data_IF_496708888093
#
_entry.id   IF_496708888093
#
_cell.length_a   1.000
_cell.length_b   1.000
_cell.length_c   1.000
_cell.angle_alpha   90.00
_cell.angle_beta   90.00
_cell.angle_gamma   90.00
#
_symmetry.space_group_name_H-M   'P 1'
#
loop_
_entity.id
_entity.type
_entity.pdbx_description
1 polymer ?
#
# COMPACT_ATOMS: atom_id res chain seq x y z
N UNK A 1 -9.19 52.93 -31.69
CA UNK A 1 -8.14 52.02 -31.51
C UNK A 1 -8.93 51.38 -30.39
N UNK A 2 -9.01 49.92 -30.28
CA UNK A 2 -10.14 48.55 -29.80
C UNK A 2 -8.83 48.48 -28.41
N UNK A 3 -9.71 48.29 -27.56
CA UNK A 3 -8.66 47.52 -26.32
C UNK A 3 -8.97 45.76 -26.58
N UNK A 4 -7.90 44.89 -26.60
CA UNK A 4 -7.81 43.79 -26.49
C UNK A 4 -8.27 43.14 -25.01
N UNK A 5 -9.02 42.50 -24.92
CA UNK A 5 -9.41 41.53 -23.68
C UNK A 5 -8.40 40.54 -23.20
N UNK A 6 -7.55 40.43 -22.60
CA UNK A 6 -7.36 39.08 -22.21
C UNK A 6 -8.04 38.27 -21.69
N UNK A 7 -8.06 36.58 -21.96
CA UNK A 7 -9.19 35.87 -21.57
C UNK A 7 -7.78 35.16 -20.98
N UNK A 8 -7.73 35.23 -19.75
CA UNK A 8 -6.70 33.82 -18.60
C UNK A 8 -7.65 32.66 -18.86
N UNK A 9 -7.34 31.28 -19.10
CA UNK A 9 -7.80 30.54 -19.18
C UNK A 9 -7.57 29.88 -17.29
N UNK A 10 -8.33 29.81 -16.61
CA UNK A 10 -7.73 29.29 -15.17
C UNK A 10 -8.65 27.67 -15.51
N UNK A 11 -7.41 26.60 -15.23
CA UNK A 11 -7.06 25.66 -14.95
C UNK A 11 -8.13 25.25 -13.68
N UNK A 12 -9.17 24.29 -13.83
CA UNK A 12 -10.18 23.72 -12.59
C UNK A 12 -9.22 22.76 -12.22
N UNK A 13 -8.75 22.85 -10.83
CA UNK A 13 -8.26 21.79 -10.14
C UNK A 13 -9.45 21.58 -9.75
N UNK A 14 -9.81 20.14 -9.92
CA UNK A 14 -11.33 19.84 -9.16
C UNK A 14 -10.62 18.60 -8.16
N UNK A 15 -10.40 19.69 -6.75
CA UNK A 15 -10.65 18.96 -5.47
C UNK A 15 -11.98 18.63 -5.06
N UNK A 16 -12.10 17.32 -4.70
CA UNK A 16 -12.59 16.36 -3.85
C UNK A 16 -13.00 16.99 -2.54
N UNK A 17 -13.75 18.57 -1.98
CA UNK A 17 -13.90 18.80 -1.44
C UNK A 17 -15.07 17.90 -0.41
N UNK A 18 -14.51 16.91 0.32
CA UNK A 18 -15.77 16.51 1.05
C UNK A 18 -16.51 17.43 2.39
N UNK A 19 -17.65 17.57 1.94
CA UNK A 19 -18.08 18.35 2.59
C UNK A 19 -18.63 18.12 4.12
N UNK A 20 -17.98 19.11 5.05
CA UNK A 20 -17.51 18.86 6.62
C UNK A 20 -18.92 19.54 6.79
N UNK A 21 -19.85 18.56 7.48
CA UNK A 21 -20.68 19.00 8.36
C UNK A 21 -20.55 19.15 10.02
N UNK A 22 -20.58 20.58 10.65
CA UNK A 22 -19.95 20.47 12.13
C UNK A 22 -20.86 19.30 12.83
N UNK A 23 -20.35 19.08 13.21
CA UNK A 23 -20.97 18.04 14.62
C UNK A 23 -20.07 18.85 16.05
N UNK A 24 -20.69 18.71 16.89
CA UNK A 24 -20.10 19.64 17.75
C UNK A 24 -19.79 18.41 18.94
N UNK A 25 -18.73 18.79 20.00
CA UNK A 25 -17.61 18.10 21.03
C UNK A 25 -18.35 17.85 21.56
N UNK A 26 -19.03 17.01 22.16
CA UNK A 26 -19.01 16.40 23.72
C UNK A 26 -18.40 15.59 23.45
N UNK A 27 -17.89 15.58 24.97
CA UNK A 27 -16.63 14.83 25.50
C UNK A 27 -17.32 13.64 26.36
N UNK A 28 -17.23 12.75 25.30
CA UNK A 28 -17.61 11.60 26.74
C UNK A 28 -16.57 10.23 26.22
N UNK A 29 -15.71 10.43 27.50
CA UNK A 29 -14.63 9.58 27.69
C UNK A 29 -15.51 7.91 27.81
N UNK A 30 -15.00 7.00 26.50
CA UNK A 30 -14.97 6.19 26.50
C UNK A 30 -14.33 5.32 27.09
N UNK A 31 -14.62 4.53 27.95
CA UNK A 31 -13.96 3.47 29.78
C UNK A 31 -13.58 2.83 28.53
N UNK A 32 -12.41 2.40 28.32
CA UNK A 32 -11.70 1.18 27.74
C UNK A 32 -11.97 -0.08 28.42
N UNK A 33 -12.57 -1.02 28.19
CA UNK A 33 -12.37 -2.41 29.24
C UNK A 33 -11.68 -2.74 29.57
N UNK A 34 -11.25 -3.05 30.62
CA UNK A 34 -10.08 -3.78 31.05
C UNK A 34 -10.25 -5.18 30.60
N UNK A 35 -9.52 -5.59 29.64
CA UNK A 35 -9.67 -6.87 29.46
C UNK A 35 -7.83 -7.27 29.35
N UNK A 36 -7.30 -7.68 31.08
CA UNK A 36 -6.45 -8.30 31.51
C UNK A 36 -7.36 -9.95 32.07
N UNK A 37 -8.02 -10.96 31.44
CA UNK A 37 -8.14 -12.08 32.05
C UNK A 37 -8.15 -12.92 30.61
N UNK A 38 -7.35 -13.05 29.89
CA UNK A 38 -6.32 -15.01 29.36
C UNK A 38 -5.55 -14.61 28.74
N UNK A 39 -4.06 -14.56 29.63
CA UNK A 39 -3.12 -15.54 28.76
C UNK A 39 -3.24 -16.87 28.75
N UNK A 40 -4.19 -16.63 27.98
CA UNK A 40 -4.24 -18.58 27.06
C UNK A 40 -2.72 -18.44 26.36
N UNK A 41 -1.91 -19.37 25.92
CA UNK A 41 -0.73 -19.87 25.26
C UNK A 41 -1.11 -19.57 23.86
N UNK A 42 -1.21 -18.36 23.40
CA UNK A 42 -0.83 -17.59 21.76
C UNK A 42 -0.74 -19.11 20.97
N UNK A 43 -1.61 -19.74 21.03
CA UNK A 43 -0.74 -20.40 19.88
C UNK A 43 -0.61 -20.32 18.25
N UNK A 44 1.00 -20.63 17.94
CA UNK A 44 1.58 -20.65 17.10
C UNK A 44 1.19 -20.66 15.46
N UNK A 45 -0.05 -20.23 15.39
CA UNK A 45 -1.03 -20.06 13.93
C UNK A 45 -1.89 -19.12 14.17
N UNK A 46 -1.36 -18.14 14.96
CA UNK A 46 -2.23 -16.98 14.90
C UNK A 46 -1.29 -15.40 14.10
N UNK A 47 -1.98 -14.71 13.03
CA UNK A 47 -1.44 -13.63 12.52
C UNK A 47 -1.82 -12.97 12.85
N UNK A 48 -1.51 -11.83 12.49
CA UNK A 48 -0.67 -10.35 13.17
C UNK A 48 -1.19 -9.55 11.62
N UNK A 49 -2.17 -8.37 12.38
CA UNK A 49 -2.38 -7.44 10.66
C UNK A 49 -2.21 -5.72 12.10
N UNK A 50 -1.24 -5.13 10.62
CA UNK A 50 -1.26 -3.77 11.05
C UNK A 50 -1.13 -2.76 10.24
N UNK A 51 -1.82 -1.97 10.43
CA UNK A 51 -2.73 -0.40 9.77
C UNK A 51 -1.68 0.51 10.74
N UNK A 52 -1.48 2.20 9.76
CA UNK A 52 -1.13 3.03 10.36
C UNK A 52 -2.29 3.99 10.40
N UNK A 53 -2.13 5.40 11.42
CA UNK A 53 -3.35 6.18 11.33
C UNK A 53 -3.31 7.28 10.37
N UNK A 54 -1.44 7.09 10.31
CA UNK A 54 -1.48 8.74 9.29
C UNK A 54 -1.83 9.97 9.89
N UNK A 55 -1.91 9.95 11.63
CA UNK A 55 -2.47 11.22 11.67
C UNK A 55 -1.75 12.27 12.00
N UNK A 56 -1.69 13.45 11.55
CA UNK A 56 -0.83 14.76 11.56
C UNK A 56 0.18 15.20 12.56
N UNK A 57 -0.83 14.80 14.20
CA UNK A 57 -0.12 14.76 15.36
C UNK A 57 0.51 14.03 15.92
N UNK A 58 0.69 12.42 15.70
CA UNK A 58 1.35 11.38 15.68
C UNK A 58 0.96 10.66 14.98
N UNK A 59 1.53 10.35 14.34
CA UNK A 59 1.34 8.56 13.10
C UNK A 59 1.55 7.65 14.50
N UNK A 60 0.80 6.86 14.11
CA UNK A 60 0.79 5.26 15.23
C UNK A 60 0.36 4.13 14.57
N UNK A 61 0.91 2.95 14.69
CA UNK A 61 0.20 1.62 14.30
C UNK A 61 -0.89 1.10 15.09
N UNK A 62 -1.84 0.79 14.49
CA UNK A 62 -2.67 -0.15 14.94
C UNK A 62 -2.23 -1.65 14.93
N UNK A 63 -2.67 -2.46 16.03
CA UNK A 63 -1.76 -3.80 15.96
C UNK A 63 -3.57 -4.72 15.93
N UNK A 64 -3.76 -5.20 15.45
CA UNK A 64 -4.63 -6.63 15.27
C UNK A 64 -4.16 -8.28 15.66
N UNK A 65 -4.67 -8.81 15.86
CA UNK A 65 -4.85 -10.49 16.24
C UNK A 65 -5.75 -11.46 15.22
N UNK A 66 -5.25 -12.48 14.57
CA UNK A 66 -6.29 -12.76 13.86
C UNK A 66 -6.50 -13.75 14.41
N UNK A 67 -7.87 -14.20 14.63
CA UNK A 67 -8.56 -15.54 15.58
C UNK A 67 -8.39 -17.11 14.40
N UNK A 68 -8.55 -17.71 15.02
CA UNK A 68 -8.78 -19.13 13.60
C UNK A 68 -9.70 -19.07 12.95
N UNK A 69 -10.93 -18.31 13.04
CA UNK A 69 -11.50 -18.55 11.88
C UNK A 69 -11.23 -16.64 10.67
N UNK A 70 -10.42 -16.45 10.88
CA UNK A 70 -9.97 -14.90 10.17
C UNK A 70 -10.74 -13.43 10.41
N UNK A 71 -11.11 -13.75 12.28
CA UNK A 71 -11.30 -12.53 12.84
C UNK A 71 -10.45 -11.31 13.08
N UNK A 72 -10.28 -10.56 12.79
CA UNK A 72 -9.52 -9.55 13.61
C UNK A 72 -9.92 -8.75 14.95
N UNK A 73 -8.67 -9.05 15.58
CA UNK A 73 -9.06 -8.19 17.06
C UNK A 73 -8.07 -7.28 17.58
N UNK A 74 -8.62 -6.03 17.60
CA UNK A 74 -7.59 -5.09 18.33
C UNK A 74 -6.65 -5.21 19.32
N UNK A 75 -5.60 -5.60 19.18
CA UNK A 75 -4.46 -5.76 20.16
C UNK A 75 -3.81 -4.66 21.03
N UNK A 76 -3.74 -3.57 19.89
CA UNK A 76 -2.80 -1.83 20.92
C UNK A 76 -2.51 -1.06 19.44
N UNK A 77 -2.21 0.35 20.19
CA UNK A 77 -1.32 1.19 19.15
C UNK A 77 -0.36 1.25 20.12
N UNK A 78 0.93 1.39 18.93
CA UNK A 78 2.11 2.24 19.17
C UNK A 78 2.31 3.42 18.68
N UNK A 79 2.96 4.46 19.42
CA UNK A 79 3.24 5.46 17.98
C UNK A 79 4.79 5.21 17.61
N UNK A 80 4.48 5.96 15.83
CA UNK A 80 5.60 5.61 15.50
C UNK A 80 6.79 6.78 15.44
N UNK A 81 6.99 7.58 16.08
CA UNK A 81 8.35 8.44 16.58
C UNK A 81 8.23 9.24 15.38
N UNK A 82 6.87 9.58 14.60
CA UNK A 82 6.61 10.43 13.74
C UNK A 82 5.37 10.67 13.45
N UNK A 83 5.40 11.92 12.17
CA UNK A 83 3.80 12.08 12.34
C UNK A 83 3.46 11.72 10.68
N UNK A 84 2.19 11.27 10.76
CA UNK A 84 1.39 11.01 9.09
C UNK A 84 1.12 12.20 8.73
N UNK A 85 0.51 12.35 7.25
CA UNK A 85 0.08 13.97 6.74
C UNK A 85 -1.37 14.57 7.32
N UNK A 86 -2.53 13.53 7.80
CA UNK A 86 -3.14 14.19 8.28
C UNK A 86 -4.22 13.65 7.08
N UNK A 87 -3.92 13.03 5.67
CA UNK A 87 -4.82 13.15 4.48
C UNK A 87 -4.52 11.44 4.19
N UNK A 88 -5.45 11.45 2.90
CA UNK A 88 -4.80 10.08 1.93
C UNK A 88 -3.77 10.09 1.26
N UNK A 89 -2.93 9.55 1.60
CA UNK A 89 -1.61 8.87 1.19
C UNK A 89 -2.02 8.45 -1.04
N UNK A 90 -2.94 8.25 -1.09
CA UNK A 90 -3.05 7.58 -2.16
C UNK A 90 -2.07 6.95 -2.58
N UNK A 91 -1.27 5.47 -1.69
CA UNK A 91 0.00 4.99 -2.03
C UNK A 91 -0.42 3.14 -1.85
N UNK A 92 0.16 2.69 -2.12
CA UNK A 92 0.44 1.14 -1.66
C UNK A 92 1.57 0.95 -0.92
N UNK A 93 1.95 -0.09 0.14
CA UNK A 93 2.94 -0.18 0.74
C UNK A 93 3.26 0.75 1.94
N UNK A 94 2.53 1.74 2.08
CA UNK A 94 2.87 2.70 3.71
C UNK A 94 3.54 1.89 4.51
N UNK A 95 2.97 0.49 4.76
CA UNK A 95 4.14 -0.56 5.83
C UNK A 95 4.71 -1.46 4.89
N UNK A 96 5.41 -2.10 5.42
CA UNK A 96 6.30 -3.09 4.82
C UNK A 96 6.32 -4.29 6.81
N UNK A 97 6.68 -5.07 5.90
CA UNK A 97 7.30 -6.10 6.88
C UNK A 97 8.89 -6.84 6.28
N UNK A 98 9.75 -7.33 7.26
CA UNK A 98 10.83 -8.10 6.79
C UNK A 98 10.13 -9.74 6.46
N UNK A 99 10.53 -10.31 6.01
CA UNK A 99 10.46 -11.77 5.61
C UNK A 99 10.67 -12.87 6.15
N UNK A 100 11.53 -12.67 7.75
CA UNK A 100 11.07 -13.11 8.85
C UNK A 100 10.45 -13.27 9.60
N UNK A 101 9.28 -11.69 9.39
CA UNK A 101 8.28 -10.89 9.86
C UNK A 101 8.79 -10.65 11.80
N UNK A 102 10.24 -10.08 11.41
CA UNK A 102 10.78 -9.89 12.82
C UNK A 102 10.28 -8.08 13.23
N UNK A 103 10.64 -7.45 11.74
CA UNK A 103 10.28 -6.18 11.83
C UNK A 103 9.46 -5.28 10.78
N UNK A 104 8.38 -4.27 11.63
CA UNK A 104 7.70 -3.76 10.95
C UNK A 104 8.46 -2.07 10.44
N UNK A 105 8.09 -1.98 9.52
CA UNK A 105 8.60 -0.17 8.76
C UNK A 105 7.47 0.46 8.67
N UNK A 106 7.61 1.24 8.62
CA UNK A 106 6.07 2.65 8.67
C UNK A 106 6.79 3.77 7.93
N UNK A 107 6.17 4.46 6.88
CA UNK A 107 6.76 6.05 6.72
C UNK A 107 5.51 6.37 7.45
N UNK A 108 6.30 8.00 7.96
CA UNK A 108 6.17 9.23 8.47
C UNK A 108 5.50 9.87 7.93
N UNK A 109 4.59 10.44 7.09
CA UNK A 109 4.72 11.02 6.01
C UNK A 109 4.83 12.68 6.00
N UNK A 110 3.99 13.08 6.78
CA UNK A 110 4.42 14.40 7.50
C UNK A 110 5.79 14.84 8.21
N UNK A 111 6.52 14.03 8.87
CA UNK A 111 7.57 14.64 9.15
C UNK A 111 8.65 14.28 8.24
N UNK A 112 8.48 13.54 7.23
CA UNK A 112 9.51 13.18 5.86
C UNK A 112 10.28 11.98 7.21
N UNK A 113 10.03 11.08 7.84
CA UNK A 113 10.46 10.09 8.33
C UNK A 113 10.17 9.09 7.94
N UNK A 114 10.87 7.41 8.15
CA UNK A 114 10.76 6.37 8.14
C UNK A 114 10.85 6.13 9.62
N UNK A 115 10.06 4.46 10.40
CA UNK A 115 10.12 3.91 11.40
C UNK A 115 10.37 2.47 11.25
N UNK A 116 11.27 2.28 12.47
CA UNK A 116 11.30 0.36 12.09
C UNK A 116 10.81 0.27 13.42
N UNK A 117 10.02 -1.07 13.73
CA UNK A 117 9.80 -1.67 15.32
C UNK A 117 9.52 -3.05 15.00
N UNK A 118 10.39 -3.45 16.44
CA UNK A 118 10.68 -4.75 16.51
C UNK A 118 9.07 -5.74 16.72
N UNK A 119 9.05 -6.90 16.51
CA UNK A 119 7.36 -7.31 16.30
C UNK A 119 7.82 -8.45 17.47
N UNK A 120 6.97 -8.71 18.81
CA UNK A 120 7.76 -9.73 19.42
C UNK A 120 6.38 -10.96 19.15
N UNK A 121 6.85 -11.53 19.93
CA UNK A 121 5.94 -13.25 19.96
C UNK A 121 4.36 -13.04 19.75
N UNK A 122 3.57 -12.15 20.59
CA UNK A 122 2.74 -11.97 20.36
C UNK A 122 1.90 -10.88 19.49
N UNK A 123 3.16 -10.56 18.79
CA UNK A 123 2.61 -9.16 17.40
C UNK A 123 2.49 -7.79 18.47
N UNK A 124 3.02 -7.70 19.64
CA UNK A 124 3.22 -6.51 20.16
C UNK A 124 4.39 -5.48 19.39
N UNK A 125 3.95 -4.18 18.91
CA UNK A 125 5.57 -3.68 18.68
C UNK A 125 6.05 -2.71 19.60
N UNK A 126 7.72 -2.53 19.49
CA UNK A 126 8.26 -1.75 19.78
C UNK A 126 9.20 -1.35 19.25
N UNK A 127 9.22 0.85 19.20
CA UNK A 127 9.79 1.16 18.43
C UNK A 127 11.11 1.00 18.87
N UNK A 128 11.82 0.98 17.55
CA UNK A 128 13.32 1.04 17.21
C UNK A 128 14.47 2.28 16.71
N UNK A 129 13.53 2.54 16.07
CA UNK A 129 14.36 3.51 15.62
C UNK A 129 13.24 4.70 14.34
N UNK A 130 13.85 5.92 14.23
CA UNK A 130 12.96 6.69 13.23
C UNK A 130 14.05 7.74 12.87
N UNK A 131 14.47 7.79 11.27
CA UNK A 131 15.40 7.91 10.54
C UNK A 131 13.98 9.07 9.51
N UNK A 132 15.44 10.37 9.00
CA UNK A 132 14.83 10.64 7.51
C UNK A 132 14.72 9.98 6.45
N UNK A 133 13.78 9.89 5.67
CA UNK A 133 13.33 9.75 4.43
C UNK A 133 14.52 9.79 3.56
N UNK A 134 14.79 11.13 3.54
CA UNK A 134 15.89 11.37 2.71
C UNK A 134 15.02 11.80 1.34
N UNK A 135 14.11 12.32 1.82
CA UNK A 135 12.76 13.03 1.00
C UNK A 135 11.62 13.92 1.54
N UNK A 136 11.24 13.70 0.92
CA UNK A 136 9.85 14.90 1.08
C UNK A 136 8.63 14.06 1.27
N UNK A 137 7.59 13.69 1.97
CA UNK A 137 6.10 12.98 2.08
C UNK A 137 6.47 11.11 1.65
N UNK A 138 7.13 10.94 2.15
CA UNK A 138 7.74 9.24 2.11
C UNK A 138 5.35 8.92 1.78
N UNK A 139 5.83 8.02 1.11
CA UNK A 139 4.70 7.48 0.64
C UNK A 139 4.35 5.98 0.72
N UNK A 140 5.39 5.02 0.18
CA UNK A 140 5.89 4.09 0.19
C UNK A 140 7.01 3.41 0.20
N UNK A 141 7.26 2.11 1.25
CA UNK A 141 8.38 1.33 1.30
C UNK A 141 8.27 -0.04 1.32
N UNK A 142 9.72 -0.24 0.64
CA UNK A 142 9.81 -2.24 0.26
C UNK A 142 10.97 -2.79 0.83
N UNK A 143 10.78 -3.70 1.28
CA UNK A 143 12.21 -4.55 1.85
C UNK A 143 12.61 -5.27 1.39
N UNK A 144 13.67 -6.12 1.08
CA UNK A 144 14.13 -7.55 0.55
C UNK A 144 15.65 -7.36 1.31
N UNK A 145 16.06 -8.95 2.17
CA UNK A 145 16.96 -8.90 2.90
C UNK A 145 17.17 -7.83 3.93
N UNK A 146 18.69 -7.53 3.85
CA UNK A 146 18.97 -6.37 4.85
C UNK A 146 18.85 -5.00 4.23
N UNK A 147 17.80 -4.40 3.15
CA UNK A 147 17.78 -3.42 2.55
C UNK A 147 16.00 -2.78 2.44
N UNK A 148 16.50 -1.70 2.77
CA UNK A 148 14.81 -0.92 2.81
C UNK A 148 15.29 0.41 1.71
N UNK A 149 13.61 0.36 0.92
CA UNK A 149 13.77 1.64 0.19
C UNK A 149 12.04 1.99 0.72
N UNK A 150 12.97 3.57 0.47
CA UNK A 150 11.47 4.35 0.39
C UNK A 150 10.92 5.35 -0.84
N UNK A 151 10.05 5.76 -1.27
CA UNK A 151 9.58 6.62 -2.65
C UNK A 151 9.19 7.85 -1.70
N UNK A 152 9.90 8.84 -2.05
CA UNK A 152 9.19 10.39 -1.58
C UNK A 152 8.44 10.97 -2.33
N UNK A 153 7.25 11.47 -1.95
CA UNK A 153 6.04 11.94 -3.03
C UNK A 153 6.41 13.62 -3.49
N UNK A 154 6.64 13.86 -2.76
CA UNK A 154 6.78 15.67 -3.13
C UNK A 154 8.12 15.82 -3.39
N UNK A 155 9.17 15.13 -3.60
CA UNK A 155 10.82 15.22 -3.95
C UNK A 155 10.79 14.27 -5.03
N UNK A 156 10.07 13.27 -5.27
CA UNK A 156 10.11 12.39 -6.38
C UNK A 156 11.12 11.99 -6.31
N UNK A 157 11.21 11.07 -5.64
CA UNK A 157 12.54 10.09 -5.62
C UNK A 157 12.50 9.17 -4.96
N UNK A 158 13.54 8.18 -5.08
CA UNK A 158 13.41 7.11 -4.02
C UNK A 158 14.88 7.39 -3.14
N UNK A 159 14.64 6.58 -1.79
CA UNK A 159 16.21 6.77 -1.52
C UNK A 159 16.08 5.28 -0.22
N UNK A 160 17.68 4.78 -0.82
CA UNK A 160 17.65 3.43 0.10
C UNK A 160 18.69 3.40 1.72
N UNK A 161 18.18 1.90 2.40
CA UNK A 161 18.55 1.82 3.79
C UNK A 161 18.98 0.81 3.53
N UNK A 162 20.34 0.19 4.59
CA UNK A 162 20.22 -0.48 5.17
C UNK A 162 19.94 -1.25 6.78
N UNK A 163 18.98 -2.21 7.08
CA UNK A 163 18.53 -2.76 8.20
C UNK A 163 19.81 -3.19 8.64
N UNK A 164 19.81 -2.53 9.62
CA UNK A 164 21.29 -3.58 10.70
C UNK A 164 20.71 -4.14 11.93
N UNK A 165 21.29 -4.88 12.94
CA UNK A 165 20.88 -5.01 14.08
C UNK A 165 19.76 -4.26 14.56
N UNK A 166 19.09 -4.76 15.23
CA UNK A 166 18.28 -4.06 16.22
C UNK A 166 17.55 -3.57 15.66
N UNK A 167 17.04 -2.92 14.22
CA UNK A 167 16.30 -2.63 13.35
C UNK A 167 16.41 -1.24 12.99
N UNK A 168 18.03 -0.99 13.01
CA UNK A 168 19.18 0.16 12.75
C UNK A 168 18.26 0.59 11.29
N UNK A 169 18.25 1.55 10.75
CA UNK A 169 18.29 2.28 9.42
C UNK A 169 19.74 3.23 9.37
N UNK A 170 19.92 2.83 8.66
CA UNK A 170 21.47 3.52 8.03
C UNK A 170 21.16 3.78 6.55
N UNK A 171 21.16 4.97 5.89
CA UNK A 171 21.15 5.59 4.48
C UNK A 171 22.37 5.13 3.97
N UNK A 172 22.12 4.70 2.84
CA UNK A 172 23.07 4.15 1.68
C UNK A 172 23.35 5.70 1.05
N UNK A 173 24.72 6.00 0.83
CA UNK A 173 25.00 7.34 0.72
C UNK A 173 25.09 6.88 -1.12
N UNK A 174 24.00 7.63 -1.88
CA UNK A 174 24.07 8.05 -3.47
C UNK A 174 23.21 7.11 -4.05
N UNK A 175 21.94 6.34 -2.97
CA UNK A 175 21.05 5.69 -3.31
C UNK A 175 19.91 6.54 -3.81
N UNK A 176 20.15 7.79 -3.52
CA UNK A 176 18.78 8.62 -3.73
C UNK A 176 18.85 8.35 -5.41
N UNK A 177 17.82 8.66 -6.04
CA UNK A 177 17.23 8.56 -7.28
C UNK A 177 16.48 8.93 -7.80
N UNK A 178 16.42 10.07 -8.80
CA UNK A 178 15.21 10.99 -8.83
C UNK A 178 13.89 10.01 -9.82
N UNK A 179 12.65 10.28 -9.55
CA UNK A 179 11.96 9.61 -10.81
C UNK A 179 11.80 10.10 -12.14
N UNK A 180 10.48 9.53 -12.67
CA UNK A 180 10.66 10.30 -14.59
C UNK A 180 10.49 11.70 -14.44
N UNK A 181 9.73 12.56 -13.28
CA UNK A 181 9.69 13.93 -13.73
C UNK A 181 9.19 14.14 -11.97
N UNK A 182 9.38 15.47 -11.56
CA UNK A 182 8.91 16.06 -10.25
C UNK A 182 7.94 16.36 -10.18
N UNK A 183 7.17 16.09 -11.07
CA UNK A 183 5.22 15.91 -10.96
C UNK A 183 4.82 14.50 -10.99
N UNK A 184 5.47 13.48 -10.88
CA UNK A 184 5.64 12.18 -10.98
C UNK A 184 4.18 11.50 -9.97
N UNK A 185 4.27 11.85 -8.31
CA UNK A 185 3.23 11.45 -7.77
C UNK A 185 3.18 9.39 -7.65
N UNK A 186 4.12 9.50 -7.39
CA UNK A 186 4.20 7.71 -6.99
C UNK A 186 3.34 7.73 -5.87
N UNK A 187 2.94 6.29 -6.41
CA UNK A 187 1.86 5.29 -5.57
C UNK A 187 2.47 3.86 -5.21
N UNK A 188 3.70 3.01 -5.43
CA UNK A 188 4.27 2.20 -5.01
C UNK A 188 5.79 2.10 -5.25
N UNK A 189 6.36 1.76 -4.41
CA UNK A 189 7.99 0.97 -4.63
C UNK A 189 7.46 -0.11 -4.06
N UNK A 190 8.14 -1.59 -5.04
CA UNK A 190 8.49 -2.45 -4.49
C UNK A 190 9.51 -3.48 -5.28
N UNK A 191 10.37 -4.00 -4.01
CA UNK A 191 11.58 -4.90 -4.68
C UNK A 191 10.30 -5.89 -5.90
N UNK A 192 11.61 -6.03 -7.26
CA UNK A 192 11.23 -7.47 -7.77
C UNK A 192 11.71 -8.56 -6.68
N UNK A 193 11.13 -9.34 -6.68
CA UNK A 193 11.40 -10.83 -6.30
C UNK A 193 12.63 -11.51 -6.93
N UNK A 194 13.97 -11.39 -5.43
CA UNK A 194 15.32 -11.57 -6.25
C UNK A 194 15.93 -10.35 -5.41
N UNK A 195 15.89 -9.09 -5.34
CA UNK A 195 16.33 -7.79 -5.02
C UNK A 195 16.80 -7.15 -5.90
N UNK A 196 17.06 -7.55 -7.17
CA UNK A 196 17.80 -7.13 -8.40
C UNK A 196 17.46 -5.74 -9.02
N UNK A 197 16.35 -5.66 -8.85
CA UNK A 197 15.56 -4.39 -9.27
C UNK A 197 14.16 -4.00 -8.40
N UNK A 198 14.26 -2.39 -8.43
CA UNK A 198 13.10 -2.07 -7.80
C UNK A 198 11.86 -1.40 -8.84
N UNK A 199 10.57 -1.64 -8.87
CA UNK A 199 9.89 -0.86 -9.75
C UNK A 199 9.10 0.33 -8.97
N UNK A 200 8.70 1.23 -9.25
CA UNK A 200 7.82 2.20 -9.02
C UNK A 200 6.54 2.92 -10.11
N UNK A 201 5.34 2.84 -9.74
CA UNK A 201 4.05 3.65 -10.01
C UNK A 201 4.07 4.83 -9.69
N UNK A 202 4.05 5.71 -11.15
CA UNK A 202 4.02 7.05 -10.65
C UNK A 202 3.00 7.34 -12.08
N UNK A 203 1.98 7.88 -11.35
CA UNK A 203 0.18 8.56 -11.46
C UNK A 203 0.19 9.44 -12.24
N UNK A 204 1.06 10.55 -12.11
CA UNK A 204 0.54 11.63 -12.68
C UNK A 204 1.50 11.69 -14.21
N UNK A 205 2.55 11.29 -14.63
CA UNK A 205 3.20 10.37 -15.30
C UNK A 205 2.67 9.73 -16.13
N UNK A 206 1.79 8.74 -15.92
CA UNK A 206 1.08 7.42 -16.23
C UNK A 206 2.28 7.02 -16.54
N UNK A 207 3.38 6.47 -15.67
CA UNK A 207 4.79 5.72 -16.16
C UNK A 207 5.16 4.36 -14.69
N UNK A 208 5.68 3.56 -15.60
CA UNK A 208 6.53 2.25 -14.33
C UNK A 208 7.95 2.54 -14.72
N UNK A 209 8.71 3.02 -13.90
CA UNK A 209 9.83 3.39 -13.69
C UNK A 209 10.47 2.16 -13.02
N UNK A 210 11.41 1.62 -13.41
CA UNK A 210 12.41 0.46 -13.11
C UNK A 210 14.14 1.05 -12.83
N UNK A 211 14.41 0.35 -11.48
CA UNK A 211 15.95 1.24 -10.95
C UNK A 211 16.52 -0.33 -11.04
N UNK A 212 17.54 -0.49 -11.10
CA UNK A 212 18.76 -1.87 -11.12
C UNK A 212 19.06 -1.39 -9.79
N UNK A 213 19.18 -2.51 -8.87
CA UNK A 213 19.70 -2.42 -7.61
C UNK A 213 21.20 -3.53 -7.75
N UNK A 214 22.28 -2.82 -7.27
CA UNK A 214 23.80 -4.22 -7.46
C UNK A 214 23.49 -4.43 -5.91
N UNK A 215 24.88 -5.51 -6.27
CA UNK A 215 25.07 -6.39 -4.47
C UNK A 215 25.70 -5.67 -3.56
N UNK A 216 26.17 -4.02 -3.50
CA UNK A 216 26.14 -3.16 -2.57
C UNK A 216 24.82 -2.70 -1.92
N UNK A 217 23.67 -3.05 -2.73
CA UNK A 217 22.69 -2.05 -2.26
C UNK A 217 22.12 -1.22 -2.55
N UNK A 218 23.32 -0.41 -3.93
CA UNK A 218 22.64 0.88 -4.34
C UNK A 218 22.09 0.82 -5.44
N UNK A 219 21.14 1.85 -5.74
CA UNK A 219 20.27 1.92 -6.89
C UNK A 219 20.59 2.59 -7.99
N UNK A 220 20.69 2.51 -9.29
CA UNK A 220 21.56 2.86 -10.19
C UNK A 220 19.99 3.67 -10.95
N UNK A 221 20.43 4.83 -12.07
CA UNK A 221 19.51 5.34 -12.63
C UNK A 221 18.39 4.66 -13.27
N UNK A 222 16.98 5.19 -13.28
CA UNK A 222 16.14 4.82 -13.28
C UNK A 222 15.25 4.81 -15.25
N UNK A 223 14.77 3.72 -15.39
CA UNK A 223 14.53 3.66 -16.85
C UNK A 223 12.46 3.31 -16.75
N UNK A 224 12.09 3.92 -17.57
CA UNK A 224 10.71 4.37 -17.45
C UNK A 224 9.97 3.86 -18.83
N UNK A 225 9.02 3.04 -18.79
CA UNK A 225 7.89 3.10 -19.57
C UNK A 225 6.80 3.68 -19.52
N UNK A 226 6.18 3.59 -20.63
CA UNK A 226 4.55 4.35 -20.20
C UNK A 226 3.50 3.18 -19.76
N UNK A 227 2.71 3.35 -19.17
CA UNK A 227 1.62 2.37 -18.65
C UNK A 227 0.71 2.40 -19.38
N UNK A 228 0.15 0.96 -19.98
CA UNK A 228 -0.94 1.09 -20.88
C UNK A 228 -1.89 1.35 -20.83
N UNK A 229 -2.77 2.05 -19.33
CA UNK A 229 -3.88 2.84 -19.06
C UNK A 229 -2.81 3.94 -18.55
N UNK A 230 -3.69 5.22 -18.03
CA UNK A 230 -3.50 6.14 -17.17
C UNK A 230 -3.70 5.97 -15.36
N UNK A 231 -2.55 6.20 -15.18
CA UNK A 231 -2.58 6.51 -13.94
C UNK A 231 -2.59 4.91 -12.96
N UNK A 232 -1.41 4.38 -13.41
CA UNK A 232 -0.63 3.29 -12.76
C UNK A 232 -0.53 3.23 -11.18
N UNK A 233 -1.10 2.43 -10.54
CA UNK A 233 -1.48 2.57 -9.36
C UNK A 233 -0.38 1.69 -8.36
N UNK A 234 -1.52 0.81 -7.30
CA UNK A 234 -0.87 -0.35 -7.13
C UNK A 234 -0.21 -0.93 -7.77
N UNK A 235 0.52 -2.26 -6.97
CA UNK A 235 1.22 -3.48 -8.06
C UNK A 235 1.43 -4.68 -7.03
N UNK A 236 1.52 -6.29 -7.37
CA UNK A 236 1.85 -7.14 -6.30
C UNK A 236 2.95 -7.93 -7.54
N UNK A 237 3.55 -8.78 -7.45
CA UNK A 237 4.52 -9.63 -8.41
C UNK A 237 3.95 -11.30 -8.82
N UNK A 238 3.78 -11.77 -10.04
CA UNK A 238 3.40 -13.34 -10.00
C UNK A 238 5.07 -13.52 -10.57
N UNK A 239 5.01 -14.59 -8.82
CA UNK A 239 6.21 -15.01 -9.22
C UNK A 239 7.55 -14.37 -9.38
N UNK A 240 8.55 -14.33 -9.99
CA UNK A 240 9.76 -13.71 -10.21
C UNK A 240 9.70 -12.71 -11.38
N UNK A 241 8.87 -12.62 -12.32
CA UNK A 241 9.16 -12.31 -13.80
C UNK A 241 8.05 -10.61 -14.00
N UNK A 242 7.17 -11.33 -13.32
CA UNK A 242 5.54 -10.33 -13.42
C UNK A 242 5.16 -9.34 -12.91
N UNK A 243 5.33 -8.04 -13.02
CA UNK A 243 4.47 -7.16 -11.71
C UNK A 243 3.10 -6.90 -12.56
N UNK A 244 2.04 -7.19 -11.67
CA UNK A 244 0.88 -7.19 -11.74
C UNK A 244 0.37 -5.68 -11.44
N UNK A 245 0.21 -5.16 -12.26
CA UNK A 245 -0.33 -3.30 -11.86
C UNK A 245 -1.61 -2.79 -12.12
N UNK A 246 -2.49 -2.34 -11.54
CA UNK A 246 -3.60 -1.76 -11.35
C UNK A 246 -3.31 -0.51 -11.82
N UNK A 247 -4.29 0.11 -12.79
CA UNK A 247 -4.64 1.30 -13.43
C UNK A 247 -5.60 1.97 -13.10
N UNK A 248 -5.77 3.02 -12.72
CA UNK A 248 -7.03 3.67 -12.04
C UNK A 248 -7.83 4.44 -13.23
N UNK A 249 -7.18 4.85 -14.38
CA UNK A 249 -8.01 5.52 -15.11
C UNK A 249 -8.17 7.19 -15.01
N UNK A 250 -7.41 7.83 -14.43
CA UNK A 250 -7.80 8.70 -13.51
C UNK A 250 -9.15 8.90 -13.03
N UNK A 251 -9.66 7.59 -12.14
CA UNK A 251 -10.98 7.58 -11.97
C UNK A 251 -12.49 7.57 -12.73
N UNK A 252 -12.36 7.31 -13.97
CA UNK A 252 -13.06 7.32 -14.64
C UNK A 252 -14.24 6.58 -14.65
N UNK A 253 -15.67 5.85 -14.44
CA UNK A 253 -16.09 5.40 -14.35
C UNK A 253 -15.77 3.94 -15.63
N UNK A 254 -15.77 2.74 -14.60
CA UNK A 254 -15.51 1.40 -14.93
C UNK A 254 -14.36 1.42 -16.23
N UNK A 255 -13.81 2.38 -16.12
CA UNK A 255 -12.37 2.48 -16.95
C UNK A 255 -10.84 1.83 -16.65
N UNK A 256 -11.12 1.80 -15.19
CA UNK A 256 -10.17 0.97 -14.77
C UNK A 256 -9.46 -0.49 -15.77
N UNK A 257 -8.25 -0.84 -15.43
CA UNK A 257 -7.78 -1.57 -15.61
C UNK A 257 -6.61 -2.47 -15.32
N UNK A 258 -6.01 -3.48 -15.12
CA UNK A 258 -4.93 -4.67 -14.51
C UNK A 258 -4.16 -5.12 -15.33
N UNK A 259 -3.01 -4.53 -16.07
CA UNK A 259 -1.66 -4.94 -17.29
C UNK A 259 -1.33 -5.76 -15.94
N UNK A 260 -0.30 -6.99 -17.01
CA UNK A 260 1.56 -7.18 -16.52
C UNK A 260 2.48 -6.34 -17.24
N UNK A 261 3.25 -6.75 -16.33
CA UNK A 261 4.34 -6.01 -17.27
C UNK A 261 5.83 -7.17 -16.68
N UNK A 262 6.50 -7.40 -17.58
CA UNK A 262 7.99 -7.75 -17.31
C UNK A 262 9.02 -6.71 -16.34
N UNK A 263 9.17 -7.46 -14.79
CA UNK A 263 10.23 -6.12 -14.30
C UNK A 263 11.70 -6.21 -14.60
N UNK A 264 12.31 -5.64 -14.55
CA UNK A 264 13.86 -5.86 -14.89
C UNK A 264 14.63 -4.88 -15.85
N UNK A 265 15.43 -5.35 -16.23
CA UNK A 265 16.50 -4.29 -17.52
C UNK A 265 15.57 -3.88 -18.38
N UNK A 266 14.80 -4.83 -19.19
CA UNK A 266 14.11 -4.48 -20.14
C UNK A 266 12.46 -4.81 -19.85
N UNK A 267 12.11 -3.97 -18.94
CA UNK A 267 10.40 -3.63 -18.65
C UNK A 267 9.42 -3.34 -19.82
N UNK A 268 8.51 -4.01 -20.15
CA UNK A 268 7.78 -4.10 -21.52
C UNK A 268 6.39 -4.31 -20.69
N UNK A 269 5.27 -4.38 -21.47
CA UNK A 269 4.37 -4.83 -21.38
C UNK A 269 3.87 -6.19 -21.89
N UNK A 270 3.30 -7.22 -21.13
CA UNK A 270 3.25 -8.55 -21.30
C UNK A 270 1.75 -8.96 -21.63
N UNK A 271 0.99 -8.41 -20.88
CA UNK A 271 -0.65 -8.65 -20.86
C UNK A 271 -1.73 -7.19 -20.52
N UNK A 272 -2.17 -6.73 -20.97
CA UNK A 272 -3.42 -5.61 -20.68
C UNK A 272 -3.76 -4.75 -22.20
N UNK A 273 -4.32 -3.51 -21.62
CA UNK A 273 -4.93 -3.51 -20.35
C UNK A 273 -6.46 -4.38 -20.55
N UNK A 274 -6.25 -5.29 -19.41
CA UNK A 274 -7.90 -5.94 -19.02
C UNK A 274 -8.46 -5.14 -17.95
N UNK A 275 -10.07 -4.99 -18.56
CA UNK A 275 -10.93 -4.24 -17.86
C UNK A 275 -12.02 -5.15 -17.24
N UNK A 276 -12.55 -5.01 -15.85
CA UNK A 276 -13.45 -5.71 -15.44
C UNK A 276 -14.51 -4.51 -15.31
N UNK A 277 -14.72 -3.93 -15.56
CA UNK A 277 -15.73 -2.92 -15.63
C UNK A 277 -16.08 -2.12 -14.68
N UNK A 278 -14.72 -1.89 -13.65
CA UNK A 278 -14.96 -0.98 -12.44
C UNK A 278 -14.00 0.36 -12.32
N UNK A 279 -14.52 0.99 -11.08
CA UNK A 279 -14.08 2.29 -11.20
C UNK A 279 -13.39 2.30 -10.55
N UNK A 280 -11.78 3.11 -10.57
CA UNK A 280 -10.89 3.57 -9.61
C UNK A 280 -9.92 1.92 -8.67
N UNK A 281 -9.78 0.68 -10.15
CA UNK A 281 -8.65 -0.18 -9.76
C UNK A 281 -7.48 0.60 -8.92
N UNK A 282 -6.74 0.22 -7.71
CA UNK A 282 -5.58 1.05 -7.06
C UNK A 282 -5.12 0.47 -5.75
N UNK A 283 -5.00 -0.59 -5.97
CA UNK A 283 -4.80 -1.55 -4.94
C UNK A 283 -4.57 -3.22 -5.68
N UNK A 284 -3.60 -4.13 -5.63
CA UNK A 284 -3.41 -5.47 -5.97
C UNK A 284 -2.40 -5.76 -5.02
N UNK A 285 -3.16 -7.56 -4.92
CA UNK A 285 -1.89 -8.71 -3.80
C UNK A 285 -2.15 -10.03 -5.23
N UNK A 286 -1.00 -10.44 -4.99
CA UNK A 286 -1.35 -11.89 -5.90
C UNK A 286 -0.77 -12.92 -4.75
N UNK A 287 -1.60 -13.97 -5.01
CA UNK A 287 -1.56 -15.32 -4.45
C UNK A 287 0.42 -15.32 -4.43
N UNK A 288 0.60 -16.18 -3.36
CA UNK A 288 1.83 -16.86 -3.37
C UNK A 288 2.63 -17.66 -4.58
N UNK A 289 1.31 -18.93 -5.02
CA UNK A 289 1.75 -19.75 -5.90
C UNK A 289 1.67 -18.97 -7.61
N UNK A 290 1.24 -17.02 -7.91
CA UNK A 290 1.60 -16.17 -8.71
C UNK A 290 0.25 -16.91 -9.64
N UNK A 291 -0.66 -17.21 -9.72
CA UNK A 291 -1.98 -17.72 -10.28
C UNK A 291 -2.83 -16.55 -10.45
N UNK A 292 -3.08 -15.84 -8.93
CA UNK A 292 -4.42 -15.22 -9.10
C UNK A 292 -4.44 -13.59 -8.17
N UNK A 293 -4.34 -12.86 -8.96
CA UNK A 293 -4.68 -11.60 -8.50
C UNK A 293 -5.73 -11.13 -7.77
N UNK A 294 -5.94 -10.85 -6.96
CA UNK A 294 -7.28 -9.39 -5.75
C UNK A 294 -6.96 -8.12 -6.63
N UNK A 295 -7.78 -7.39 -6.41
CA UNK A 295 -7.52 -5.73 -6.88
C UNK A 295 -8.96 -5.20 -6.24
N UNK A 296 -8.38 -4.13 -5.52
CA UNK A 296 -9.27 -3.53 -5.31
C UNK A 296 -9.99 -2.11 -6.05
N UNK A 297 -11.50 -2.28 -6.15
CA UNK A 297 -12.19 -0.81 -6.56
C UNK A 297 -12.31 0.36 -6.03
N UNK A 298 -11.77 0.92 -5.83
CA UNK A 298 -12.01 2.06 -4.66
C UNK A 298 -13.42 2.84 -5.27
N UNK A 299 -13.66 3.18 -6.41
CA UNK A 299 -14.85 4.06 -6.68
C UNK A 299 -16.02 3.16 -7.09
N UNK A 300 -16.06 1.73 -6.78
CA UNK A 300 -17.07 0.52 -7.12
C UNK A 300 -17.09 -0.04 -5.42
N UNK A 301 -15.96 0.37 -4.41
CA UNK A 301 -16.61 -0.47 -3.49
C UNK A 301 -16.32 -1.83 -3.57
N UNK A 302 -15.70 -2.77 -3.76
CA UNK A 302 -15.42 -4.01 -4.60
C UNK A 302 -13.92 -4.48 -4.49
N UNK A 303 -14.10 -5.86 -4.96
CA UNK A 303 -12.64 -6.65 -5.16
C UNK A 303 -13.34 -7.57 -6.43
N UNK A 304 -12.19 -7.25 -7.36
CA UNK A 304 -12.06 -8.02 -8.56
C UNK A 304 -10.88 -8.86 -8.88
N UNK A 305 -11.01 -10.17 -9.31
CA UNK A 305 -10.25 -11.47 -9.34
C UNK A 305 -10.06 -11.45 -11.02
N UNK A 306 -8.73 -11.82 -10.96
CA UNK A 306 -7.83 -11.99 -12.09
C UNK A 306 -7.20 -13.98 -11.78
N UNK A 307 -7.16 -14.00 -13.12
CA UNK A 307 -6.11 -15.54 -13.04
C UNK A 307 -4.99 -14.84 -13.49
N UNK A 308 -3.63 -15.30 -13.53
CA UNK A 308 -2.03 -14.61 -14.36
C UNK A 308 -1.77 -16.20 -14.44
N UNK A 309 -1.26 -16.27 -15.68
CA UNK A 309 -0.80 -17.51 -16.72
C UNK A 309 0.51 -17.69 -16.02
N UNK A 310 1.12 -18.78 -16.40
CA UNK A 310 2.78 -19.11 -16.26
C UNK A 310 4.05 -17.73 -17.61
N UNK A 311 2.98 -17.39 -18.35
CA UNK A 311 3.53 -16.62 -19.44
C UNK A 311 3.16 -14.96 -19.27
N UNK A 312 2.33 -15.24 -17.73
CA UNK A 312 2.12 -13.51 -17.67
C UNK A 312 1.03 -12.78 -18.19
N UNK A 313 0.17 -13.83 -18.60
CA UNK A 313 -1.46 -13.38 -18.73
C UNK A 313 -2.64 -13.32 -18.10
N UNK A 314 -2.99 -12.11 -18.26
CA UNK A 314 -3.76 -11.52 -17.31
C UNK A 314 -5.00 -11.60 -17.86
N UNK A 315 -6.34 -12.50 -16.82
CA UNK A 315 -7.61 -12.40 -17.34
C UNK A 315 -8.52 -12.22 -16.23
N UNK A 316 -9.82 -11.19 -16.21
CA UNK A 316 -11.12 -11.34 -15.34
C UNK A 316 -11.21 -12.97 -15.32
N UNK A 317 -11.16 -13.14 -13.53
CA UNK A 317 -12.48 -14.00 -13.66
C UNK A 317 -13.35 -13.54 -12.65
N UNK A 318 -13.66 -12.70 -11.70
CA UNK A 318 -14.62 -12.34 -11.22
C UNK A 318 -14.46 -10.50 -11.16
N UNK A 319 -15.52 -10.13 -12.15
CA UNK A 319 -15.73 -8.45 -11.78
C UNK A 319 -16.28 -8.12 -10.49
N UNK A 320 -16.52 -8.53 -10.16
CA UNK A 320 -16.76 -8.61 -8.34
C UNK A 320 -16.79 -9.72 -7.48
N UNK A 321 -15.64 -10.44 -6.84
CA UNK A 321 -15.21 -11.37 -5.99
C UNK A 321 -16.13 -11.05 -4.60
N UNK A 322 -15.91 -9.71 -4.37
CA UNK A 322 -16.62 -9.13 -3.04
C UNK A 322 -17.05 -7.97 -2.90
N UNK A 323 -17.90 -7.31 -2.23
CA UNK A 323 -18.26 -6.41 -1.71
C UNK A 323 -17.55 -5.55 -0.49
N UNK A 324 -17.36 -4.87 -0.22
CA UNK A 324 -16.38 -4.41 0.79
C UNK A 324 -16.92 -2.67 1.93
N UNK A 325 -16.65 -2.24 2.39
CA UNK A 325 -16.72 -0.99 2.87
C UNK A 325 -16.22 0.34 1.94
N UNK A 326 -16.54 1.27 2.07
CA UNK A 326 -16.82 2.53 1.53
C UNK A 326 -15.19 2.87 1.10
N UNK A 327 -14.94 3.35 -0.06
CA UNK A 327 -13.72 2.99 -0.41
C UNK A 327 -12.36 2.39 -0.15
N UNK A 328 -12.57 1.20 -0.78
CA UNK A 328 -10.88 0.52 -0.57
C UNK A 328 -9.87 1.24 -0.97
N UNK A 329 -8.70 1.05 -0.04
CA UNK A 329 -7.67 1.72 0.22
C UNK A 329 -6.02 0.70 0.47
N UNK A 330 -6.40 -0.08 0.37
CA UNK A 330 -5.48 -1.30 0.68
C UNK A 330 -5.47 -2.35 0.87
N UNK A 331 -4.86 -3.36 0.57
CA UNK A 331 -5.61 -5.38 0.66
C UNK A 331 -4.16 -5.99 0.67
N UNK A 332 -4.18 -7.02 1.77
CA UNK A 332 -2.97 -8.22 2.13
C UNK A 332 -3.81 -9.41 2.47
N UNK A 333 -3.05 -10.43 2.36
CA UNK A 333 -3.46 -11.86 2.61
C UNK A 333 -3.02 -11.94 3.97
N UNK A 334 -3.42 -12.84 5.03
CA UNK A 334 -3.21 -13.61 6.00
C UNK A 334 -1.88 -14.28 5.61
N UNK A 335 -0.94 -14.18 6.54
CA UNK A 335 0.47 -15.11 6.35
C UNK A 335 0.03 -16.97 5.69
N UNK A 336 -1.26 -17.08 6.03
CA UNK A 336 -1.70 -18.72 5.29
C UNK A 336 -2.58 -18.55 4.32
N UNK A 337 -2.72 -17.29 3.51
CA UNK A 337 -3.96 -16.77 2.23
C UNK A 337 -5.33 -17.26 2.60
N UNK A 338 -5.67 -17.79 3.59
CA UNK A 338 -6.94 -18.16 3.68
C UNK A 338 -7.58 -16.87 3.77
N UNK A 339 -7.34 -16.18 4.00
CA UNK A 339 -8.44 -14.85 4.52
C UNK A 339 -7.65 -13.47 3.84
N UNK A 340 -8.46 -12.80 3.72
CA UNK A 340 -7.72 -11.40 2.99
C UNK A 340 -8.91 -10.26 3.34
N UNK A 341 -7.94 -8.75 3.43
CA UNK A 341 -8.22 -7.90 4.53
C UNK A 341 -7.92 -6.97 3.51
N UNK A 342 -9.11 -5.75 3.72
CA UNK A 342 -9.22 -4.72 3.02
C UNK A 342 -9.65 -3.50 3.96
N UNK A 343 -8.64 -2.38 3.93
CA UNK A 343 -9.11 -0.74 4.23
C UNK A 343 -10.29 -0.58 3.48
N UNK A 344 -11.10 0.36 4.28
CA UNK A 344 -12.09 1.13 3.65
C UNK A 344 -12.07 2.47 4.22
N UNK A 345 -11.45 3.50 3.68
CA UNK A 345 -11.07 4.93 3.65
C UNK A 345 -12.37 5.70 4.02
N UNK A 346 -13.48 5.46 3.61
CA UNK A 346 -14.49 6.86 4.00
C UNK A 346 -15.44 5.69 4.87
N UNK A 347 -15.30 4.53 4.91
CA UNK A 347 -16.22 3.78 6.19
C UNK A 347 -15.14 3.11 7.39
N UNK A 348 -14.05 4.15 7.79
CA UNK A 348 -13.14 3.79 8.39
C UNK A 348 -13.13 2.27 8.91
N UNK A 349 -12.39 1.60 8.46
CA UNK A 349 -12.93 -0.37 8.61
C UNK A 349 -12.07 -0.83 7.78
N UNK A 350 -11.98 -1.85 8.19
CA UNK A 350 -11.30 -3.48 7.63
C UNK A 350 -12.01 -4.10 7.50
N UNK A 351 -12.44 -4.37 5.78
CA UNK A 351 -13.37 -5.77 5.64
C UNK A 351 -12.64 -7.16 5.63
N UNK A 352 -13.19 -8.50 5.97
CA UNK A 352 -12.57 -9.34 6.31
C UNK A 352 -13.22 -10.58 5.33
N UNK A 353 -12.58 -11.01 4.95
CA UNK A 353 -13.18 -12.44 3.70
C UNK A 353 -11.85 -13.15 4.39
N UNK A 354 -13.09 -14.67 4.20
CA UNK A 354 -12.33 -15.81 3.82
C UNK A 354 -12.32 -16.20 2.33
N UNK A 355 -11.19 -16.73 1.92
CA UNK A 355 -10.57 -17.39 0.67
C UNK A 355 -11.43 -17.95 0.13
N UNK A 356 -11.85 -19.11 -0.36
CA UNK A 356 -12.80 -20.05 -1.12
C UNK A 356 -12.07 -20.62 -2.57
N UNK A 357 -12.26 -21.86 -2.75
CA UNK A 357 -12.10 -22.33 -4.41
C UNK A 357 -12.44 -21.48 -5.76
N UNK A 358 -11.47 -21.47 -6.50
CA UNK A 358 -12.24 -20.31 -7.83
C UNK A 358 -11.93 -19.07 -7.33
N UNK A 359 -11.40 -18.65 -6.44
CA UNK A 359 -11.08 -17.11 -6.01
C UNK A 359 -12.15 -16.45 -5.20
N UNK A 360 -13.07 -17.20 -5.00
CA UNK A 360 -14.36 -16.63 -4.57
C UNK A 360 -13.88 -16.00 -3.13
N UNK A 361 -14.36 -14.96 -2.53
CA UNK A 361 -14.56 -14.42 -1.31
C UNK A 361 -15.72 -14.29 -0.89
N UNK A 362 -15.60 -14.79 0.56
CA UNK A 362 -16.84 -14.84 1.43
C UNK A 362 -16.73 -13.92 2.84
N UNK A 363 -17.20 -12.59 3.02
CA UNK A 363 -17.20 -12.16 4.23
C UNK A 363 -17.52 -12.22 5.58
N UNK A 364 -16.89 -12.44 6.30
CA UNK A 364 -16.76 -13.02 7.81
C UNK A 364 -17.09 -11.82 8.50
N UNK A 365 -16.81 -10.38 8.12
CA UNK A 365 -17.02 -9.37 9.13
C UNK A 365 -16.26 -8.18 8.73
N UNK A 366 -16.12 -7.61 9.79
CA UNK A 366 -15.57 -5.84 9.67
C UNK A 366 -15.05 -5.28 10.98
N UNK A 367 -14.01 -4.93 11.48
CA UNK A 367 -13.47 -4.12 12.47
C UNK A 367 -13.92 -2.77 11.43
N UNK A 368 -14.08 -2.10 12.77
CA UNK A 368 -14.62 -0.41 12.63
C UNK A 368 -14.13 0.42 13.41
N UNK A 369 -14.54 1.78 12.81
CA UNK A 369 -13.67 2.38 14.01
C UNK A 369 -12.00 3.08 14.00
N UNK A 370 -11.61 2.91 12.43
CA UNK A 370 -10.25 2.85 12.63
C UNK A 370 -9.94 4.72 12.42
N UNK A 371 -8.60 4.85 12.34
CA UNK A 371 -8.42 6.71 12.46
C UNK A 371 -8.84 6.96 10.72
N UNK A 372 -9.66 8.26 11.10
CA UNK A 372 -10.43 9.00 9.79
C UNK A 372 -9.13 8.56 8.42
N UNK A 373 -7.94 9.00 8.68
CA UNK A 373 -6.58 9.15 7.48
C UNK A 373 -5.52 7.82 7.51
N UNK A 374 -6.34 6.47 8.29
CA UNK A 374 -5.63 5.01 8.42
C UNK A 374 -5.38 4.80 6.62
N UNK A 375 -3.57 4.33 6.62
CA UNK A 375 -3.60 3.53 5.48
C UNK A 375 -2.93 2.30 6.02
N UNK A 376 -2.26 1.66 4.82
CA UNK A 376 -1.06 0.82 4.91
C UNK A 376 -1.72 -0.28 5.16
N UNK A 377 -1.42 -1.43 5.06
CA UNK A 377 -2.25 -2.39 5.87
C UNK A 377 -0.83 -3.78 5.15
N UNK A 378 -0.82 -4.90 6.44
CA UNK A 378 0.44 -5.84 6.34
C UNK A 378 -0.03 -6.92 7.15
N UNK A 379 -0.13 -7.97 6.71
CA UNK A 379 -0.42 -9.38 7.89
C UNK A 379 0.68 -10.72 7.91
N UNK A 380 0.69 -11.06 8.78
CA UNK A 380 1.23 -12.79 8.56
C UNK A 380 1.03 -13.51 9.14
#
# INVERSE_FOLDING_TARGET
MPLTTFRSFSAIILLFAASCSKVNQDKDLVKSPSLFENSKAINSRQGFVYTESNDAGQNSILSYFQSSNGKLNFLSTTASGGNGSGTALGSQGALALDDAHHWLFAVNAGSNSISSFSIGDNGSLTLSHTVSSNGTLPVSLTVHDNLLYVVNSTSANISGFTIGAGGTLTWITGSTQPLSAATAAPAQIGFKPGGQYLVVTEKMTNKITTFPVNTSGLAGAGSSITSANATPFGFDFSGSNYAIVTEAAGGAPNASTVSSYSAGANTALVSGPVNANQTAACWAVVTSDGKYAYVTNTGSNTISSFSISSSGNVQVLSKVAATTGGAPIDITFSGNEFYLYTINGASHSISEFKKGGNTSLKSIGQVTGLPANAVGLVAF
#
